data_IF_295326688759
#
_entry.id   IF_295326688759
#
_cell.length_a   1.000
_cell.length_b   1.000
_cell.length_c   1.000
_cell.angle_alpha   90.00
_cell.angle_beta   90.00
_cell.angle_gamma   90.00
#
_symmetry.space_group_name_H-M   'P 1'
#
loop_
_entity.id
_entity.type
_entity.pdbx_description
1 polymer ?
#
# COMPACT_ATOMS: atom_id res chain seq x y z
N UNK A 1 -2.09 -14.64 -20.83
CA UNK A 1 -2.60 -15.17 -19.09
C UNK A 1 -3.62 -13.79 -19.39
N UNK A 2 -5.28 -13.55 -19.26
CA UNK A 2 -6.38 -13.21 -19.65
C UNK A 2 -7.14 -13.68 -18.27
N UNK A 3 -7.21 -12.43 -17.21
CA UNK A 3 -7.93 -13.04 -16.03
C UNK A 3 -9.07 -11.91 -16.17
N UNK A 4 -10.05 -12.72 -16.15
CA UNK A 4 -11.61 -11.96 -16.43
C UNK A 4 -11.86 -11.25 -15.09
N UNK A 5 -11.15 -11.51 -13.65
CA UNK A 5 -11.66 -11.10 -12.55
C UNK A 5 -10.38 -10.48 -11.60
N UNK A 6 -9.95 -9.69 -10.94
CA UNK A 6 -8.70 -9.33 -9.88
C UNK A 6 -8.68 -10.46 -9.13
N UNK A 7 -9.70 -11.07 -8.26
CA UNK A 7 -9.48 -12.02 -7.61
C UNK A 7 -8.36 -13.54 -8.39
N UNK A 8 -8.80 -13.29 -9.87
CA UNK A 8 -7.85 -14.59 -10.11
C UNK A 8 -6.45 -14.74 -11.00
N UNK A 9 -6.20 -13.06 -10.44
CA UNK A 9 -4.82 -12.70 -10.36
C UNK A 9 -3.88 -13.74 -9.06
N UNK A 10 -4.58 -13.40 -8.07
CA UNK A 10 -4.03 -14.02 -7.16
C UNK A 10 -4.34 -15.35 -6.38
N UNK A 11 -3.45 -16.16 -6.91
CA UNK A 11 -3.68 -17.94 -6.30
C UNK A 11 -3.30 -18.02 -4.82
N UNK A 12 -4.28 -17.40 -4.35
CA UNK A 12 -4.00 -17.36 -2.51
C UNK A 12 -3.75 -18.97 -2.17
N UNK A 13 -4.09 -19.74 -2.68
CA UNK A 13 -3.72 -21.20 -2.24
C UNK A 13 -1.80 -21.40 -2.90
N UNK A 14 -1.28 -20.59 -3.55
CA UNK A 14 0.13 -21.01 -4.37
C UNK A 14 1.04 -20.01 -3.16
N UNK A 15 0.42 -19.22 -2.68
CA UNK A 15 1.13 -18.07 -1.52
C UNK A 15 1.49 -18.48 -0.44
N UNK A 16 2.29 -17.86 0.04
CA UNK A 16 3.00 -18.05 1.28
C UNK A 16 2.18 -17.18 2.47
N UNK A 17 1.37 -18.34 3.31
CA UNK A 17 0.25 -17.57 4.13
C UNK A 17 1.42 -16.75 5.99
N UNK A 18 1.49 -16.00 6.04
CA UNK A 18 2.15 -15.83 7.70
C UNK A 18 1.22 -14.80 8.08
N UNK A 19 1.40 -15.08 9.52
CA UNK A 19 0.52 -14.47 10.54
C UNK A 19 0.71 -12.80 10.81
N UNK A 20 0.12 -12.18 10.62
CA UNK A 20 0.41 -10.80 10.14
C UNK A 20 1.01 -10.45 11.58
N UNK A 21 2.04 -9.56 11.78
CA UNK A 21 2.78 -8.79 12.78
C UNK A 21 2.13 -8.72 14.15
N UNK A 22 0.94 -8.02 13.72
CA UNK A 22 -0.09 -7.70 14.95
C UNK A 22 -0.51 -9.04 15.59
N UNK A 23 -0.39 -9.92 15.41
CA UNK A 23 -1.49 -11.38 15.74
C UNK A 23 -0.14 -11.98 15.81
N UNK A 24 0.73 -11.84 15.70
CA UNK A 24 2.61 -12.72 16.06
C UNK A 24 2.30 -12.97 17.56
N UNK A 25 2.21 -12.57 18.59
CA UNK A 25 1.32 -12.69 20.17
C UNK A 25 -0.20 -13.39 20.55
N UNK A 26 -0.95 -13.72 19.35
CA UNK A 26 -2.03 -15.00 20.05
C UNK A 26 -1.62 -16.15 19.39
N UNK A 27 -3.17 -16.96 20.13
CA UNK A 27 -2.61 -18.50 19.78
C UNK A 27 -3.89 -18.20 18.61
N UNK A 28 -3.73 -19.80 18.09
CA UNK A 28 -4.75 -19.59 17.24
C UNK A 28 -6.06 -20.30 17.50
N UNK A 29 -6.35 -20.84 18.78
CA UNK A 29 -7.39 -21.28 19.62
C UNK A 29 -7.83 -19.91 20.27
N UNK A 30 -7.28 -19.04 20.20
CA UNK A 30 -8.03 -17.71 20.86
C UNK A 30 -8.78 -17.32 19.89
N UNK A 31 -7.97 -17.41 19.01
CA UNK A 31 -8.37 -16.44 17.34
C UNK A 31 -9.75 -17.05 17.04
N UNK A 32 -9.94 -18.62 16.95
CA UNK A 32 -10.61 -19.54 16.87
C UNK A 32 -12.05 -19.15 17.93
N UNK A 33 -11.83 -18.80 19.11
CA UNK A 33 -13.00 -18.93 20.17
C UNK A 33 -13.42 -17.27 19.99
N UNK A 34 -12.47 -16.89 19.75
CA UNK A 34 -13.05 -14.97 19.08
C UNK A 34 -14.07 -14.98 17.56
N UNK A 35 -13.72 -16.03 16.49
CA UNK A 35 -14.08 -15.89 15.20
C UNK A 35 -15.67 -16.61 15.99
N UNK A 36 -15.30 -17.89 16.60
CA UNK A 36 -16.84 -18.43 16.78
C UNK A 36 -17.78 -18.11 18.01
N UNK A 37 -17.26 -16.63 18.44
CA UNK A 37 -17.91 -15.83 19.46
C UNK A 37 -18.11 -15.92 20.90
N UNK A 38 -17.46 -17.39 21.21
CA UNK A 38 -17.08 -18.05 22.39
C UNK A 38 -16.32 -16.51 23.26
N UNK A 39 -15.18 -15.75 22.99
CA UNK A 39 -14.62 -14.81 23.41
C UNK A 39 -14.90 -13.43 22.91
N UNK A 40 -15.78 -12.69 23.33
CA UNK A 40 -16.04 -11.11 22.23
C UNK A 40 -14.77 -10.38 23.04
N UNK A 41 -14.14 -10.30 23.81
CA UNK A 41 -13.46 -9.23 24.08
C UNK A 41 -11.93 -9.62 24.27
N UNK A 42 -11.74 -10.65 23.61
CA UNK A 42 -10.13 -11.09 24.07
C UNK A 42 -9.16 -9.88 23.53
N UNK A 43 -7.68 -10.22 24.77
CA UNK A 43 -6.92 -8.97 25.10
C UNK A 43 -6.25 -8.70 23.91
N UNK A 44 -6.34 -9.39 22.61
CA UNK A 44 -5.26 -9.03 21.35
C UNK A 44 -6.29 -7.69 20.44
N UNK A 45 -7.22 -7.89 21.15
CA UNK A 45 -8.23 -6.64 20.27
C UNK A 45 -7.86 -5.13 21.09
N UNK A 46 -6.94 -4.82 22.32
CA UNK A 46 -6.66 -4.11 22.73
C UNK A 46 -5.19 -3.64 21.30
N UNK A 47 -5.66 -3.58 20.04
CA UNK A 47 -4.94 -2.33 19.38
C UNK A 47 -4.63 -1.47 19.07
N UNK A 48 -3.67 -0.96 19.41
CA UNK A 48 -3.45 0.86 19.16
C UNK A 48 -4.38 1.92 18.19
N UNK A 49 -5.33 2.34 18.95
CA UNK A 49 -6.19 2.84 17.98
C UNK A 49 -5.34 4.22 16.80
N UNK A 50 -5.16 3.60 15.87
CA UNK A 50 -4.42 4.25 14.80
C UNK A 50 -5.47 5.13 13.97
N UNK A 51 -5.77 6.52 14.15
CA UNK A 51 -6.04 7.54 13.66
C UNK A 51 -6.61 7.46 12.11
N UNK A 52 -7.05 6.37 11.50
CA UNK A 52 -7.30 5.96 9.84
C UNK A 52 -7.71 7.35 9.48
N UNK A 53 -8.49 8.40 9.89
CA UNK A 53 -9.38 9.12 9.64
C UNK A 53 -8.93 10.61 9.77
N UNK A 54 -7.49 10.46 9.94
CA UNK A 54 -6.77 12.25 10.16
C UNK A 54 -6.96 12.86 8.85
N UNK A 55 -6.96 14.17 8.64
CA UNK A 55 -6.78 15.15 7.85
C UNK A 55 -5.76 15.03 7.03
N UNK A 56 -4.36 14.58 7.85
CA UNK A 56 -3.13 14.22 6.71
C UNK A 56 -3.17 12.77 5.99
N UNK A 57 -4.30 12.36 6.20
CA UNK A 57 -4.50 10.85 5.62
C UNK A 57 -5.27 11.14 4.58
N UNK A 58 -6.56 11.67 4.14
CA UNK A 58 -7.56 12.19 3.81
C UNK A 58 -6.74 13.06 2.49
N UNK A 59 -6.32 13.66 2.98
CA UNK A 59 -5.22 14.55 1.64
C UNK A 59 -3.90 13.76 1.00
N UNK A 60 -3.41 12.82 1.49
CA UNK A 60 -1.91 12.04 1.11
C UNK A 60 -3.22 10.98 0.04
N UNK A 61 -4.41 10.63 0.30
CA UNK A 61 -5.26 9.87 -0.73
C UNK A 61 -5.44 10.63 -1.77
N UNK A 62 -5.81 11.88 -1.60
CA UNK A 62 -6.33 12.85 -2.47
C UNK A 62 -5.13 13.17 -3.91
N UNK A 63 -4.28 13.44 -2.82
CA UNK A 63 -2.75 13.45 -3.68
C UNK A 63 -2.44 12.87 -4.54
N UNK A 64 -2.35 11.70 -3.52
CA UNK A 64 -2.12 10.25 -4.47
C UNK A 64 -3.15 9.73 -5.87
N UNK A 65 -3.97 9.80 -5.69
CA UNK A 65 -5.36 9.71 -6.34
C UNK A 65 -5.21 10.66 -7.54
N UNK A 66 -5.21 12.13 -7.40
CA UNK A 66 -4.75 13.09 -8.26
C UNK A 66 -3.61 12.82 -9.17
N UNK A 67 -2.35 12.24 -8.73
CA UNK A 67 -1.15 11.79 -9.13
C UNK A 67 -1.66 10.73 -9.97
N UNK A 68 -1.80 9.93 -9.79
CA UNK A 68 -2.59 8.24 -10.39
C UNK A 68 -3.24 8.29 -11.40
N UNK A 69 -3.97 9.38 -11.39
CA UNK A 69 -5.14 9.57 -12.76
C UNK A 69 -4.27 10.42 -14.09
N UNK A 70 -3.13 10.93 -13.96
CA UNK A 70 -2.44 11.51 -14.69
C UNK A 70 -2.05 10.82 -15.46
N UNK A 71 -1.46 9.31 -15.07
CA UNK A 71 -0.76 8.10 -15.44
C UNK A 71 -1.58 7.10 -15.70
N UNK A 72 -2.91 7.20 -15.47
CA UNK A 72 -4.01 5.93 -15.64
C UNK A 72 -4.03 5.98 -17.67
N UNK A 73 -3.86 4.55 -18.13
CA UNK A 73 -3.96 4.73 -19.49
C UNK A 73 -3.01 4.58 -20.07
N UNK A 74 -2.60 3.59 -21.22
CA UNK A 74 -1.08 3.60 -21.89
C UNK A 74 -0.66 5.08 -22.56
N UNK A 75 -1.82 5.95 -23.13
CA UNK A 75 -1.37 7.45 -24.04
C UNK A 75 -0.99 8.20 -22.56
N UNK A 76 -1.37 8.13 -21.40
CA UNK A 76 -1.13 9.54 -20.98
C UNK A 76 -0.03 8.93 -19.94
N UNK A 77 0.29 7.66 -20.18
CA UNK A 77 1.76 7.23 -19.24
C UNK A 77 2.41 7.65 -20.29
N UNK A 78 2.35 7.10 -21.25
CA UNK A 78 3.34 7.64 -22.38
C UNK A 78 3.77 8.99 -22.73
N UNK A 79 2.56 9.75 -22.83
CA UNK A 79 3.15 10.98 -22.98
C UNK A 79 3.50 12.17 -20.95
N UNK A 80 3.24 11.17 -20.48
CA UNK A 80 3.94 11.84 -18.88
C UNK A 80 5.42 11.24 -19.14
N UNK A 81 5.93 10.13 -19.60
CA UNK A 81 7.23 9.54 -19.11
C UNK A 81 7.89 10.96 -20.82
N UNK A 82 7.34 10.61 -22.04
CA UNK A 82 8.10 11.29 -22.53
C UNK A 82 8.38 13.23 -21.93
N UNK A 83 7.28 13.87 -21.74
CA UNK A 83 7.34 14.93 -20.82
C UNK A 83 8.70 15.14 -19.98
N UNK A 84 8.30 13.73 -19.27
CA UNK A 84 9.46 13.94 -18.50
C UNK A 84 10.94 13.81 -18.48
N UNK A 85 11.06 13.26 -19.45
CA UNK A 85 12.52 13.04 -20.33
C UNK A 85 12.92 13.93 -21.06
N UNK A 86 12.11 14.70 -21.53
CA UNK A 86 12.21 16.44 -22.20
C UNK A 86 12.63 17.12 -21.00
N UNK A 87 12.19 17.05 -20.28
CA UNK A 87 12.22 18.47 -19.19
C UNK A 87 13.40 18.01 -18.12
N UNK A 88 14.12 16.76 -18.33
CA UNK A 88 15.19 16.25 -17.44
C UNK A 88 16.55 16.32 -18.47
N UNK A 89 16.33 16.28 -19.81
CA UNK A 89 16.85 16.95 -20.30
C UNK A 89 17.40 18.52 -20.79
N UNK A 90 16.30 19.29 -20.36
CA UNK A 90 16.63 20.81 -20.17
C UNK A 90 17.21 21.00 -18.47
N UNK A 91 17.76 20.29 -17.67
CA UNK A 91 17.81 20.37 -16.39
C UNK A 91 19.03 20.63 -16.68
N UNK A 92 20.35 21.58 -16.12
CA UNK A 92 21.71 21.69 -15.87
C UNK A 92 21.97 20.36 -15.23
N UNK A 93 22.69 19.68 -15.19
CA UNK A 93 23.58 19.05 -14.69
C UNK A 93 24.54 19.76 -13.66
N UNK A 94 24.44 19.40 -12.10
CA UNK A 94 24.59 20.14 -11.02
C UNK A 94 25.94 19.04 -10.44
N UNK A 95 27.14 19.23 -10.89
CA UNK A 95 28.19 18.62 -9.79
C UNK A 95 28.05 18.63 -8.35
N UNK A 96 27.04 18.50 -7.44
CA UNK A 96 26.71 18.19 -5.92
C UNK A 96 28.03 17.21 -5.63
N UNK A 97 29.44 18.10 -4.86
CA UNK A 97 30.03 16.78 -3.63
C UNK A 97 29.13 16.72 -2.35
N UNK A 98 29.24 15.52 -2.42
CA UNK A 98 28.51 15.55 -0.92
C UNK A 98 29.66 15.53 0.45
N UNK A 99 29.44 16.63 0.91
CA UNK A 99 30.10 16.74 1.75
C UNK A 99 29.08 16.31 3.32
N UNK A 100 30.31 15.51 3.43
CA UNK A 100 29.90 14.74 4.91
C UNK A 100 30.17 14.87 5.63
N UNK A 101 28.86 15.28 7.00
CA UNK A 101 28.94 15.84 7.85
C UNK A 101 28.86 14.65 9.39
#
# INVERSE_FOLDING_TARGET
>A
MQADDYTEIIYWYKADRSKPPILKHVSDEGLEDFVSGQETNPPFLDLPKFPCHTQATERCVHLVTEASSKVCGEKKRDGFIKSRIESRKLMKSFNSVRIQA
#
